data_IF_649280062957
#
_entry.id   IF_649280062957
#
_cell.length_a   1.000
_cell.length_b   1.000
_cell.length_c   1.000
_cell.angle_alpha   90.00
_cell.angle_beta   90.00
_cell.angle_gamma   90.00
#
_symmetry.space_group_name_H-M   'P 1'
#
loop_
_entity.id
_entity.type
_entity.pdbx_description
1 polymer ?
#
# COMPACT_ATOMS: atom_id res chain seq x y z
N UNK A 1 -32.55 13.93 -0.93
CA UNK A 1 -31.44 13.69 -0.68
C UNK A 1 -30.63 12.68 -0.48
N UNK A 2 -30.16 12.15 -1.17
CA UNK A 2 -29.06 10.99 -0.67
C UNK A 2 -28.26 11.22 0.34
N UNK A 3 -28.71 10.91 1.71
CA UNK A 3 -27.29 10.74 2.27
C UNK A 3 -25.96 10.31 1.82
N UNK A 4 -24.73 10.82 1.10
CA UNK A 4 -23.50 10.53 1.14
C UNK A 4 -23.18 9.33 2.17
N UNK A 5 -23.30 8.08 1.88
CA UNK A 5 -22.54 7.39 3.03
C UNK A 5 -20.86 7.43 3.00
N UNK A 6 -20.79 7.93 4.12
CA UNK A 6 -19.18 7.92 4.60
C UNK A 6 -18.83 6.70 4.61
N UNK A 7 -17.60 6.44 3.76
CA UNK A 7 -17.35 5.35 3.54
C UNK A 7 -15.81 5.08 4.23
N UNK A 8 -15.55 4.80 5.98
CA UNK A 8 -14.46 5.00 6.51
C UNK A 8 -13.56 3.74 6.01
N UNK A 9 -12.25 4.32 6.21
CA UNK A 9 -11.17 3.40 5.45
C UNK A 9 -9.76 3.22 6.67
N UNK A 10 -10.30 1.93 7.53
CA UNK A 10 -8.33 1.69 8.13
C UNK A 10 -7.37 1.54 6.84
N UNK A 11 -6.23 2.23 7.29
CA UNK A 11 -4.60 1.98 6.74
C UNK A 11 -3.74 1.69 7.51
N UNK A 12 -2.53 0.65 6.86
CA UNK A 12 -1.79 0.12 7.55
C UNK A 12 -1.00 -0.37 6.58
N UNK A 13 0.51 -0.56 7.16
CA UNK A 13 1.79 -1.39 6.04
C UNK A 13 2.54 -1.65 7.32
N UNK A 14 3.41 -2.80 7.12
CA UNK A 14 4.57 -3.27 7.56
C UNK A 14 4.04 -3.95 8.74
N UNK A 15 3.13 -4.56 8.79
CA UNK A 15 2.62 -5.61 10.09
C UNK A 15 3.52 -6.70 10.17
N UNK A 16 4.52 -7.38 9.18
CA UNK A 16 6.09 -8.20 9.74
C UNK A 16 5.08 -9.41 10.32
N UNK A 17 4.27 -9.94 10.01
CA UNK A 17 4.00 -11.10 10.59
C UNK A 17 5.08 -12.51 10.55
N UNK A 18 5.24 -13.11 11.84
CA UNK A 18 6.01 -14.16 12.35
C UNK A 18 5.30 -14.72 12.40
N UNK A 19 5.88 -16.58 12.62
CA UNK A 19 5.67 -17.54 12.70
C UNK A 19 4.82 -17.56 14.17
N UNK A 20 5.93 -16.32 14.94
CA UNK A 20 5.75 -16.76 16.92
C UNK A 20 4.15 -15.62 17.04
N UNK A 21 3.57 -14.91 15.48
CA UNK A 21 2.39 -13.82 16.25
C UNK A 21 1.37 -14.98 16.27
N UNK A 22 1.17 -15.66 16.31
CA UNK A 22 -0.29 -16.64 16.08
C UNK A 22 -1.27 -15.94 17.22
N UNK A 23 -2.28 -15.55 17.43
CA UNK A 23 -2.99 -14.94 18.15
C UNK A 23 -3.03 -13.85 18.54
N UNK A 24 -2.12 -12.90 18.00
CA UNK A 24 -1.57 -11.55 18.39
C UNK A 24 -2.60 -10.28 17.61
N UNK A 25 -2.75 -11.26 16.66
CA UNK A 25 -3.45 -10.00 15.72
C UNK A 25 -5.28 -10.14 15.65
N UNK A 26 -5.29 -10.69 16.41
CA UNK A 26 -7.23 -11.25 16.49
C UNK A 26 -7.83 -9.90 17.42
N UNK A 27 -7.07 -9.50 18.29
CA UNK A 27 -7.50 -8.37 18.89
C UNK A 27 -7.70 -7.03 17.92
N UNK A 28 -6.68 -6.61 17.37
CA UNK A 28 -6.44 -5.77 16.13
C UNK A 28 -7.37 -5.26 15.31
N UNK A 29 -7.25 -6.75 14.46
CA UNK A 29 -8.51 -6.92 13.29
C UNK A 29 -10.02 -6.71 13.42
N UNK A 30 -10.05 -7.18 14.83
CA UNK A 30 -11.75 -6.75 15.63
C UNK A 30 -11.84 -5.30 15.90
N UNK A 31 -10.87 -4.74 16.73
CA UNK A 31 -10.74 -3.17 16.66
C UNK A 31 -11.06 -2.54 15.35
N UNK A 32 -10.09 -2.95 14.62
CA UNK A 32 -10.20 -1.85 13.25
C UNK A 32 -11.91 -2.23 12.65
N UNK A 33 -12.17 -3.97 12.22
CA UNK A 33 -13.27 -3.93 11.94
C UNK A 33 -14.59 -3.20 13.05
N UNK A 34 -14.34 -3.02 13.99
CA UNK A 34 -15.52 -1.71 14.80
C UNK A 34 -14.94 -0.34 14.59
N UNK A 35 -14.58 0.21 13.66
CA UNK A 35 -14.06 1.60 13.79
C UNK A 35 -13.85 1.86 12.17
N UNK A 36 -13.74 0.71 11.52
CA UNK A 36 -13.74 1.39 9.97
C UNK A 36 -15.39 0.49 9.37
N UNK A 37 -14.88 0.83 7.04
CA UNK A 37 -15.68 -0.06 6.74
C UNK A 37 -14.94 -0.30 5.88
N UNK A 38 -13.68 -0.43 5.87
CA UNK A 38 -12.38 -1.10 4.62
C UNK A 38 -11.20 -0.70 5.32
N UNK A 39 -10.27 -2.27 5.37
CA UNK A 39 -9.30 -2.41 5.98
C UNK A 39 -8.09 -2.27 4.65
N UNK A 40 -7.34 -1.24 4.37
CA UNK A 40 -5.53 -1.60 3.60
C UNK A 40 -4.94 -1.98 4.16
N UNK A 41 -3.98 -2.96 3.96
CA UNK A 41 -2.47 -2.90 4.35
C UNK A 41 -1.55 -2.84 3.08
N UNK A 42 -1.05 -2.07 3.63
CA UNK A 42 0.46 -1.22 2.14
C UNK A 42 1.67 -2.25 2.44
N UNK A 43 1.77 -3.48 2.25
CA UNK A 43 3.14 -4.24 1.65
C UNK A 43 3.38 -4.72 3.36
N UNK A 44 4.07 -5.30 2.94
CA UNK A 44 5.12 -6.44 4.05
C UNK A 44 4.20 -7.20 5.16
N UNK A 45 3.58 -7.87 4.64
CA UNK A 45 2.33 -8.26 5.18
C UNK A 45 3.62 -9.56 6.17
N UNK A 46 4.32 -10.31 5.97
CA UNK A 46 4.85 -11.27 6.22
C UNK A 46 6.24 -10.57 7.15
N UNK A 47 7.23 -11.30 7.41
CA UNK A 47 8.18 -10.60 8.16
C UNK A 47 9.94 -11.19 7.01
N UNK A 48 9.86 -12.14 6.56
CA UNK A 48 10.72 -13.19 5.45
C UNK A 48 10.32 -13.68 4.68
N UNK A 49 9.29 -13.35 4.12
CA UNK A 49 8.84 -13.67 2.77
C UNK A 49 8.44 -15.66 2.79
N UNK A 50 7.90 -15.81 4.29
CA UNK A 50 7.75 -17.61 4.35
C UNK A 50 6.11 -17.83 4.04
N UNK A 51 5.47 -18.81 3.15
CA UNK A 51 4.53 -19.20 3.25
C UNK A 51 3.34 -19.70 4.90
N UNK A 52 4.74 -19.86 5.63
CA UNK A 52 3.79 -20.44 7.19
C UNK A 52 3.55 -18.58 7.85
N UNK A 53 4.52 -17.81 8.07
CA UNK A 53 4.03 -16.53 8.21
C UNK A 53 2.58 -16.12 7.27
N UNK A 54 2.33 -16.36 6.14
CA UNK A 54 1.48 -15.94 5.31
C UNK A 54 0.07 -16.79 6.08
N UNK A 55 0.30 -18.00 6.38
CA UNK A 55 -0.42 -18.97 6.42
C UNK A 55 -1.13 -18.47 8.15
N UNK A 56 0.09 -17.75 8.94
CA UNK A 56 -0.82 -16.96 10.47
C UNK A 56 -1.23 -16.05 9.68
N UNK A 57 -1.19 -15.26 9.06
CA UNK A 57 -1.97 -14.05 8.71
C UNK A 57 -3.18 -13.65 7.90
N UNK A 58 -3.74 -15.10 7.25
CA UNK A 58 -4.63 -15.88 6.98
C UNK A 58 -5.36 -16.12 7.59
N UNK A 59 -5.12 -16.61 9.08
CA UNK A 59 -5.82 -17.13 10.06
C UNK A 59 -6.64 -15.80 10.78
N UNK A 60 -5.29 -14.73 11.20
CA UNK A 60 -5.61 -13.94 11.97
C UNK A 60 -6.64 -13.03 11.35
N UNK A 61 -6.59 -13.14 10.16
CA UNK A 61 -7.30 -12.04 9.53
C UNK A 61 -8.84 -12.78 9.39
N UNK A 62 -9.26 -13.62 9.85
CA UNK A 62 -10.69 -14.53 10.30
C UNK A 62 -11.33 -13.74 11.17
N UNK A 63 -10.77 -12.61 11.54
CA UNK A 63 -11.15 -11.94 13.19
C UNK A 63 -11.65 -10.95 11.83
N UNK A 64 -10.99 -10.40 10.92
CA UNK A 64 -11.53 -9.10 10.21
C UNK A 64 -13.18 -8.96 9.65
N UNK A 65 -13.61 -8.92 9.62
CA UNK A 65 -15.37 -8.97 9.55
C UNK A 65 -15.68 -7.57 8.58
N UNK A 66 -14.76 -7.00 8.13
CA UNK A 66 -14.79 -6.19 7.03
C UNK A 66 -13.85 -6.43 6.05
N UNK A 67 -13.90 -5.77 4.69
CA UNK A 67 -12.96 -6.06 3.40
C UNK A 67 -11.76 -5.45 3.61
N UNK A 68 -11.42 -6.38 3.32
CA UNK A 68 -9.60 -5.74 3.33
C UNK A 68 -8.96 -5.67 1.86
N UNK A 69 -8.34 -4.93 1.57
CA UNK A 69 -7.43 -4.42 0.24
C UNK A 69 -6.04 -4.48 1.11
N UNK A 70 -5.22 -5.17 0.14
CA UNK A 70 -3.82 -5.20 -0.10
C UNK A 70 -2.78 -5.70 -1.05
N UNK A 71 -1.74 -4.99 -0.58
CA UNK A 71 -0.27 -5.42 -1.36
C UNK A 71 0.27 -6.10 -1.03
N UNK A 72 1.22 -6.38 -1.66
CA UNK A 72 2.51 -6.77 -1.13
C UNK A 72 3.65 -6.26 -1.18
N UNK A 73 4.94 -6.44 -0.21
CA UNK A 73 5.91 -5.40 0.13
C UNK A 73 7.09 -5.99 -0.36
N UNK A 74 8.04 -5.68 0.46
CA UNK A 74 9.56 -6.28 -0.34
C UNK A 74 10.05 -7.01 0.42
N UNK A 75 9.70 -7.17 2.00
CA UNK A 75 9.63 -8.55 2.74
C UNK A 75 8.87 -9.89 2.12
N UNK A 76 7.51 -9.56 1.47
CA UNK A 76 6.92 -10.88 0.94
C UNK A 76 7.49 -11.21 0.11
N UNK A 77 8.70 -10.68 -1.06
CA UNK A 77 9.51 -11.36 -2.00
C UNK A 77 10.62 -11.66 -1.59
N UNK A 78 11.01 -11.80 -0.65
CA UNK A 78 12.96 -12.17 -0.06
C UNK A 78 13.53 -13.55 -0.04
N UNK A 79 12.26 -14.61 -0.01
CA UNK A 79 12.30 -16.16 -0.06
C UNK A 79 11.77 -16.41 -1.54
N UNK A 80 11.73 -15.73 -2.76
CA UNK A 80 10.89 -15.70 -4.02
C UNK A 80 9.71 -16.11 -3.88
N UNK A 81 9.08 -16.80 -2.68
CA UNK A 81 7.51 -17.32 -2.46
C UNK A 81 6.42 -15.97 -2.63
N UNK A 82 6.25 -15.34 -3.16
CA UNK A 82 5.14 -14.14 -2.71
C UNK A 82 3.79 -14.42 -3.87
N UNK A 83 3.69 -15.50 -4.96
CA UNK A 83 2.86 -16.26 -5.16
C UNK A 83 2.44 -17.36 -4.37
N UNK A 84 2.82 -17.84 -3.34
CA UNK A 84 2.29 -18.99 -2.90
C UNK A 84 1.49 -17.87 -1.30
N UNK A 85 2.51 -16.93 -0.82
CA UNK A 85 1.95 -15.63 0.31
C UNK A 85 0.76 -15.32 -0.52
N UNK A 86 0.71 -14.54 -1.53
CA UNK A 86 -0.43 -13.93 -2.32
C UNK A 86 -1.76 -15.29 -2.36
N UNK A 87 -1.60 -16.40 -2.82
CA UNK A 87 -2.23 -17.54 -2.85
C UNK A 87 -2.94 -17.91 -1.26
N UNK A 88 -2.26 -18.31 -0.15
CA UNK A 88 -2.33 -18.32 1.11
C UNK A 88 -3.39 -16.65 2.15
N UNK A 89 -3.82 -15.95 1.44
CA UNK A 89 -3.93 -14.26 1.93
C UNK A 89 -5.15 -14.58 1.27
N UNK A 90 -5.36 -14.85 0.17
CA UNK A 90 -6.52 -14.27 -1.10
C UNK A 90 -7.72 -14.80 -0.87
N UNK A 91 -8.83 -14.38 -0.59
CA UNK A 91 -10.21 -14.86 -0.28
C UNK A 91 -11.15 -13.88 -0.23
N UNK A 92 -12.08 -14.18 -0.16
CA UNK A 92 -14.01 -13.44 -0.33
C UNK A 92 -13.37 -12.29 0.36
N UNK A 93 -12.91 -12.37 1.29
CA UNK A 93 -13.02 -10.94 2.04
C UNK A 93 -11.64 -10.21 2.03
N UNK A 94 -10.78 -11.06 1.72
CA UNK A 94 -9.44 -10.02 1.25
C UNK A 94 -9.04 -9.98 0.18
N UNK A 95 -8.45 -9.18 -0.65
CA UNK A 95 -8.21 -8.88 -2.01
C UNK A 95 -6.38 -8.19 -1.80
N UNK A 96 -5.78 -9.15 -2.27
CA UNK A 96 -4.30 -8.90 -2.78
C UNK A 96 -4.06 -8.31 -3.75
N UNK A 97 -3.93 -7.19 -4.15
CA UNK A 97 -3.94 -6.23 -5.87
C UNK A 97 -2.04 -6.04 -5.80
N UNK A 98 -2.07 -6.36 -7.35
CA UNK A 98 -0.99 -6.54 -7.80
C UNK A 98 -1.03 -5.94 -9.58
N UNK A 99 -1.32 -4.92 -9.34
CA UNK A 99 -2.20 -3.60 -10.58
C UNK A 99 -3.47 -4.24 -11.12
N UNK A 100 -4.23 -4.94 -10.17
CA UNK A 100 -5.55 -4.74 -9.88
C UNK A 100 -6.19 -3.78 -9.42
N UNK A 101 -7.64 -3.58 -9.86
CA UNK A 101 -8.73 -2.52 -8.80
C UNK A 101 -9.64 -3.65 -8.81
N UNK A 102 -10.26 -2.77 -7.77
CA UNK A 102 -11.65 -3.28 -6.85
C UNK A 102 -12.78 -1.99 -6.41
N UNK A 103 -14.15 -2.37 -6.82
CA UNK A 103 -14.84 -1.51 -5.82
C UNK A 103 -15.62 -2.06 -4.61
N UNK A 104 -15.61 -1.11 -3.31
CA UNK A 104 -15.78 -1.99 -1.94
C UNK A 104 -16.92 -0.74 -2.01
N UNK A 105 -17.98 -0.63 -1.25
CA UNK A 105 -18.57 1.03 -1.13
C UNK A 105 -19.07 1.82 -1.42
N UNK A 106 -18.53 1.77 -2.78
CA UNK A 106 -18.88 2.89 -3.96
C UNK A 106 -17.11 3.52 -4.05
N UNK A 107 -16.14 3.25 -3.31
CA UNK A 107 -15.03 3.50 -3.52
C UNK A 107 -14.18 2.37 -4.10
N UNK A 108 -13.32 2.84 -5.22
CA UNK A 108 -12.52 2.32 -6.10
C UNK A 108 -11.09 1.94 -5.48
N UNK A 109 -10.37 1.00 -4.99
CA UNK A 109 -8.92 0.52 -4.80
C UNK A 109 -8.25 0.40 -6.07
N UNK A 110 -6.78 0.94 -5.95
CA UNK A 110 -5.88 0.27 -7.11
C UNK A 110 -4.63 0.09 -6.54
N UNK A 111 -4.01 -0.60 -6.66
CA UNK A 111 -2.87 -1.33 -5.71
C UNK A 111 -1.56 -2.10 -6.58
N UNK A 112 -0.63 -1.76 -6.28
CA UNK A 112 0.46 -2.25 -6.82
C UNK A 112 1.61 -2.51 -5.26
N UNK A 113 2.67 -3.38 -5.68
CA UNK A 113 3.97 -3.07 -4.69
C UNK A 113 4.54 -1.87 -4.78
N UNK A 114 4.89 -1.09 -5.91
CA UNK A 114 5.14 -0.37 -6.53
C UNK A 114 6.93 -1.07 -6.49
N UNK A 115 7.81 0.18 -6.63
CA UNK A 115 9.36 -0.22 -6.68
C UNK A 115 10.13 1.36 -6.67
N UNK A 116 11.59 1.06 -5.89
CA UNK A 116 12.62 2.53 -5.60
C UNK A 116 12.61 2.79 -6.96
N UNK A 117 13.68 3.91 -6.88
CA UNK A 117 14.07 4.81 -8.46
C UNK A 117 14.38 6.45 -7.96
N UNK A 118 13.92 6.16 -7.18
CA UNK A 118 13.80 7.87 -6.54
C UNK A 118 13.42 9.15 -7.00
N UNK A 119 13.38 10.54 -6.48
CA UNK A 119 12.39 10.86 -6.18
C UNK A 119 12.84 12.39 -7.15
N UNK A 120 12.09 13.51 -7.79
CA UNK A 120 11.92 14.47 -8.72
C UNK A 120 13.04 14.40 -9.40
N UNK A 121 13.91 15.14 -9.39
CA UNK A 121 14.73 15.48 -10.20
C UNK A 121 16.18 14.44 -10.50
N UNK A 122 15.98 13.66 -9.05
CA UNK A 122 17.24 12.62 -8.89
C UNK A 122 16.46 11.54 -9.49
N UNK A 123 15.58 11.16 -10.09
CA UNK A 123 14.84 9.94 -10.63
C UNK A 123 16.60 9.39 -11.52
N UNK A 124 16.39 8.08 -10.80
CA UNK A 124 17.11 7.13 -11.89
C UNK A 124 16.63 6.82 -12.72
N UNK A 125 17.41 7.26 -14.02
CA UNK A 125 17.65 6.98 -15.64
C UNK A 125 17.93 5.51 -15.99
N UNK A 126 17.71 5.08 -17.19
CA UNK A 126 17.96 3.81 -18.18
C UNK A 126 19.62 3.89 -18.61
N UNK A 127 20.10 4.43 -17.89
CA UNK A 127 21.73 4.09 -18.23
C UNK A 127 22.99 3.13 -17.73
N UNK A 128 23.50 2.83 -18.13
CA UNK A 128 24.63 2.31 -18.02
C UNK A 128 24.21 0.38 -18.12
N UNK A 129 24.91 -0.07 -16.99
CA UNK A 129 24.83 -1.69 -17.23
C UNK A 129 23.52 -2.45 -16.80
N UNK A 130 23.26 -3.34 -17.79
CA UNK A 130 21.52 -4.27 -18.19
C UNK A 130 21.05 -4.85 -16.27
N UNK A 131 22.09 -4.42 -15.24
CA UNK A 131 21.07 -4.48 -13.87
C UNK A 131 20.54 -2.82 -13.42
N UNK A 132 21.10 -2.10 -13.50
CA UNK A 132 20.86 -0.68 -13.77
C UNK A 132 19.66 -0.55 -14.45
N UNK A 133 19.69 -0.44 -15.77
CA UNK A 133 18.18 -0.56 -16.29
C UNK A 133 17.13 -1.35 -16.27
N UNK A 134 17.48 -2.70 -15.56
CA UNK A 134 16.69 -3.54 -14.85
C UNK A 134 15.57 -2.95 -14.04
N UNK A 135 16.96 -2.31 -12.82
CA UNK A 135 15.69 -1.91 -11.96
C UNK A 135 15.47 -0.74 -12.06
N UNK A 136 15.40 0.18 -13.18
CA UNK A 136 14.53 1.54 -13.50
C UNK A 136 13.60 0.82 -14.17
N UNK A 137 13.68 0.10 -14.61
CA UNK A 137 12.56 -1.09 -16.04
C UNK A 137 11.31 -1.40 -15.00
N UNK A 138 12.09 -1.46 -13.89
CA UNK A 138 10.74 -2.46 -12.97
C UNK A 138 9.98 -1.35 -12.47
N UNK A 139 11.00 0.09 -12.07
CA UNK A 139 10.25 0.77 -11.10
C UNK A 139 9.26 1.83 -12.15
N UNK A 140 9.35 1.70 -14.01
CA UNK A 140 8.47 2.25 -14.80
C UNK A 140 7.15 0.84 -14.88
N UNK A 141 7.54 0.04 -14.77
CA UNK A 141 6.56 -1.45 -15.23
C UNK A 141 5.21 -0.93 -14.02
N UNK A 142 6.25 -1.26 -12.42
CA UNK A 142 4.96 -0.86 -11.60
C UNK A 142 3.91 0.19 -11.61
N UNK A 143 4.39 1.34 -12.11
CA UNK A 143 4.01 2.72 -12.45
C UNK A 143 3.01 2.59 -13.69
N UNK A 144 3.17 1.76 -14.65
CA UNK A 144 2.18 1.46 -15.75
C UNK A 144 1.37 0.48 -14.76
N UNK A 145 1.52 -0.29 -14.30
CA UNK A 145 0.08 -1.33 -13.77
C UNK A 145 -0.43 -0.89 -13.03
N UNK A 146 0.09 0.56 -12.25
CA UNK A 146 -0.51 1.07 -11.21
C UNK A 146 -1.75 1.99 -11.87
N UNK A 147 -1.08 2.44 -13.34
CA UNK A 147 -2.06 3.10 -14.29
C UNK A 147 -2.82 2.75 -14.87
N UNK A 148 -2.51 1.44 -15.82
CA UNK A 148 -3.38 0.02 -15.85
C UNK A 148 -5.31 0.27 -15.14
N UNK A 149 -4.40 -0.03 -13.67
CA UNK A 149 -5.59 -0.43 -12.41
C UNK A 149 -5.98 0.72 -12.35
N UNK A 150 -5.97 2.15 -12.12
CA UNK A 150 -6.75 3.39 -11.69
C UNK A 150 -7.00 3.74 -13.40
N UNK A 151 -6.97 3.28 -14.38
CA UNK A 151 -7.66 3.63 -15.92
C UNK A 151 -9.03 2.73 -15.81
N UNK A 152 -9.63 1.52 -14.98
CA UNK A 152 -10.53 0.58 -15.26
C UNK A 152 -11.29 0.99 -14.08
N UNK A 153 -11.20 1.51 -12.96
CA UNK A 153 -11.79 2.67 -12.09
C UNK A 153 -12.76 3.46 -12.92
N UNK A 154 -12.09 4.54 -13.62
CA UNK A 154 -12.73 4.87 -14.53
C UNK A 154 -13.71 4.48 -15.37
N UNK A 155 -12.97 3.64 -16.60
CA UNK A 155 -13.77 2.68 -17.76
C UNK A 155 -14.31 1.71 -17.78
N UNK A 156 -14.67 0.72 -16.45
CA UNK A 156 -15.31 0.02 -16.04
C UNK A 156 -16.21 0.53 -14.82
N UNK A 157 -15.77 0.80 -13.87
CA UNK A 157 -16.63 0.92 -12.61
C UNK A 157 -16.94 2.46 -12.57
N UNK A 158 -16.95 3.18 -13.14
CA UNK A 158 -16.90 4.63 -12.85
C UNK A 158 -17.25 5.46 -11.88
N UNK A 159 -16.02 4.95 -10.88
CA UNK A 159 -15.90 5.70 -9.55
C UNK A 159 -15.46 7.01 -9.05
N UNK A 160 -15.80 7.35 -8.71
CA UNK A 160 -15.58 9.33 -8.57
C UNK A 160 -14.52 9.32 -7.52
N UNK A 161 -14.33 8.41 -6.18
CA UNK A 161 -13.27 8.25 -5.34
C UNK A 161 -12.43 6.76 -5.48
N UNK A 162 -11.41 7.53 -5.63
CA UNK A 162 -10.21 6.72 -5.77
C UNK A 162 -8.91 6.32 -5.30
N UNK A 163 -8.66 5.58 -4.97
CA UNK A 163 -7.41 5.27 -3.34
C UNK A 163 -6.85 4.30 -4.20
N UNK A 164 -5.87 4.94 -3.91
CA UNK A 164 -4.08 4.13 -4.44
C UNK A 164 -3.64 3.46 -2.85
N UNK A 165 -3.43 2.16 -3.36
CA UNK A 165 -2.76 1.10 -2.13
C UNK A 165 -1.14 0.96 -2.39
N UNK A 166 -0.19 1.13 -2.48
CA UNK A 166 1.11 0.91 -2.40
C UNK A 166 2.00 0.60 -1.51
N UNK A 167 2.77 0.29 -1.59
CA UNK A 167 4.36 -0.38 -0.68
C UNK A 167 5.22 0.70 -0.76
N UNK A 168 5.89 1.02 -1.85
CA UNK A 168 6.69 1.81 -2.02
C UNK A 168 6.38 3.48 -2.06
N UNK A 169 6.97 4.47 -1.71
CA UNK A 169 6.77 5.50 -1.74
C UNK A 169 6.56 6.00 -2.95
N UNK A 170 5.18 7.02 -3.09
CA UNK A 170 4.92 7.84 -4.48
C UNK A 170 6.28 9.27 -4.24
N UNK A 171 6.26 9.84 -3.09
CA UNK A 171 6.61 11.24 -2.99
C UNK A 171 8.03 11.10 -1.84
N UNK A 172 8.68 12.10 -2.55
CA UNK A 172 9.83 12.38 -1.16
C UNK A 172 9.24 12.92 0.10
N UNK A 173 8.44 13.62 0.15
CA UNK A 173 7.63 14.31 1.31
C UNK A 173 7.62 13.11 2.82
N UNK A 174 6.66 12.13 2.15
CA UNK A 174 6.90 10.67 3.11
C UNK A 174 7.67 10.13 3.74
N UNK A 175 9.24 10.02 2.93
CA UNK A 175 10.77 9.07 2.99
C UNK A 175 11.15 10.10 3.80
N UNK A 176 10.94 11.70 4.40
CA UNK A 176 11.81 12.75 5.27
C UNK A 176 11.97 12.12 6.47
N UNK A 177 13.14 11.43 6.85
CA UNK A 177 13.03 11.34 8.33
C UNK A 177 14.15 9.82 8.03
N UNK A 178 14.26 9.53 6.83
CA UNK A 178 15.01 7.97 6.66
C UNK A 178 16.55 8.70 6.05
N UNK A 179 17.44 7.82 6.19
CA UNK A 179 18.60 8.21 5.51
C UNK A 179 19.10 8.55 4.19
N UNK A 180 19.03 10.09 3.74
CA UNK A 180 18.89 10.54 2.17
C UNK A 180 19.45 9.35 1.26
N UNK A 181 20.81 8.47 1.45
CA UNK A 181 21.75 8.04 1.09
C UNK A 181 20.25 6.56 0.16
N UNK A 182 19.34 6.50 1.05
CA UNK A 182 18.80 4.99 0.55
C UNK A 182 17.13 5.47 0.19
N UNK A 183 17.44 6.51 -0.05
CA UNK A 183 15.40 7.41 -1.02
C UNK A 183 15.73 7.11 -1.80
N UNK A 184 16.63 6.47 -3.06
CA UNK A 184 16.25 5.91 -4.08
C UNK A 184 15.66 4.12 -3.95
N UNK A 185 15.82 3.52 -2.42
CA UNK A 185 15.19 2.33 -2.32
C UNK A 185 14.11 2.45 -1.67
N UNK A 186 13.42 3.68 -1.26
CA UNK A 186 12.15 3.86 -0.65
C UNK A 186 11.26 4.41 -1.33
N UNK A 187 11.46 4.36 -2.92
CA UNK A 187 10.32 4.75 -3.56
C UNK A 187 10.44 5.98 -4.92
N UNK A 188 9.35 5.69 -5.69
CA UNK A 188 9.74 6.68 -7.20
C UNK A 188 9.01 7.31 -7.25
N UNK A 189 8.98 8.55 -7.90
CA UNK A 189 7.99 10.08 -8.20
C UNK A 189 7.33 9.00 -9.32
N UNK A 190 7.80 8.36 -10.17
CA UNK A 190 7.05 7.07 -11.21
C UNK A 190 5.62 7.06 -10.99
N UNK A 191 5.73 6.52 -9.23
CA UNK A 191 4.10 5.98 -9.16
C UNK A 191 3.42 7.64 -8.55
N UNK A 192 3.66 8.55 -8.67
CA UNK A 192 2.89 10.09 -8.37
C UNK A 192 2.11 10.65 -9.93
N UNK A 193 2.84 9.95 -11.02
CA UNK A 193 2.54 10.36 -12.64
C UNK A 193 0.61 9.86 -12.25
N UNK A 194 0.72 8.48 -12.50
CA UNK A 194 -0.50 7.58 -12.74
C UNK A 194 -1.98 8.11 -11.70
N UNK A 195 -0.88 8.85 -10.39
CA UNK A 195 -2.08 9.26 -9.09
C UNK A 195 -2.63 10.49 -9.48
N UNK A 196 -2.16 11.48 -9.98
CA UNK A 196 -2.08 12.77 -10.73
C UNK A 196 -3.39 13.05 -12.04
N UNK A 197 -2.55 11.92 -13.20
CA UNK A 197 -3.24 11.77 -14.04
C UNK A 197 -5.20 10.91 -13.96
N UNK A 198 -5.19 10.29 -13.22
CA UNK A 198 -6.43 9.60 -12.66
C UNK A 198 -7.09 10.22 -11.71
N UNK A 199 -6.61 11.42 -10.88
CA UNK A 199 -7.67 12.50 -10.14
C UNK A 199 -7.51 11.18 -8.79
N UNK A 200 -6.52 10.94 -8.38
CA UNK A 200 -6.76 9.87 -7.18
C UNK A 200 -7.14 10.81 -5.72
N UNK A 201 -8.02 10.18 -5.04
CA UNK A 201 -8.33 10.74 -3.66
C UNK A 201 -7.36 10.77 -3.03
N UNK A 202 -6.62 9.55 -2.65
CA UNK A 202 -5.50 9.73 -1.84
C UNK A 202 -4.71 8.64 -2.44
N UNK A 203 -3.65 8.67 -1.73
CA UNK A 203 -2.77 7.64 -2.06
C UNK A 203 -2.17 6.80 -0.42
N UNK A 204 -1.87 5.55 0.31
CA UNK A 204 -1.35 5.09 1.09
C UNK A 204 -0.29 4.33 0.55
N UNK A 205 0.68 4.26 1.91
CA UNK A 205 2.13 3.60 1.41
C UNK A 205 2.92 3.04 2.92
N UNK A 206 3.41 2.17 2.81
CA UNK A 206 4.57 0.83 3.76
C UNK A 206 5.91 1.66 3.67
N UNK A 207 6.46 0.85 3.82
CA UNK A 207 8.33 0.89 3.68
C UNK A 207 9.21 2.05 4.04
N UNK A 208 8.92 3.05 4.28
CA UNK A 208 9.64 3.82 4.98
C UNK A 208 9.50 3.96 6.52
N UNK A 209 10.06 3.35 7.47
CA UNK A 209 9.26 3.20 8.62
C UNK A 209 10.30 4.28 9.44
N UNK A 210 11.58 5.29 9.32
CA UNK A 210 11.55 6.73 9.72
C UNK A 210 10.81 7.42 9.42
N UNK A 211 10.10 7.80 8.07
CA UNK A 211 9.34 8.73 7.45
C UNK A 211 8.58 9.52 7.91
N UNK A 212 7.82 10.52 7.26
CA UNK A 212 6.76 11.37 7.72
C UNK A 212 5.17 10.67 7.18
N UNK A 213 4.49 10.61 8.47
CA UNK A 213 3.19 10.15 8.35
C UNK A 213 1.66 10.52 6.85
N UNK A 214 2.56 12.10 6.82
CA UNK A 214 1.66 12.65 5.96
C UNK A 214 2.69 13.47 5.08
N UNK A 215 1.94 13.67 3.81
CA UNK A 215 2.78 14.69 2.36
C UNK A 215 1.57 14.52 1.74
N UNK A 216 2.04 15.80 0.47
CA UNK A 216 1.13 16.13 -1.12
C UNK A 216 1.92 16.12 -2.07
N UNK A 217 1.06 15.43 -3.16
CA UNK A 217 1.79 15.64 -4.16
C UNK A 217 1.65 16.85 -4.89
N UNK A 218 2.93 17.48 -5.12
CA UNK A 218 3.21 19.10 -5.54
C UNK A 218 2.22 19.08 -6.64
N UNK A 219 1.62 20.51 -6.37
CA UNK A 219 0.92 20.71 -7.81
C UNK A 219 -0.64 19.95 -8.01
N UNK A 220 -0.86 19.20 -7.11
CA UNK A 220 -2.42 18.51 -6.80
C UNK A 220 -2.78 18.57 -5.12
N UNK A 221 -3.94 18.46 -5.11
CA UNK A 221 -4.93 18.36 -3.59
C UNK A 221 -4.30 16.91 -3.18
N UNK A 222 -3.84 15.70 -4.01
CA UNK A 222 -3.71 14.59 -3.20
C UNK A 222 -3.04 14.17 -2.33
N UNK A 223 -3.13 13.63 -1.09
CA UNK A 223 -2.84 13.49 -0.47
C UNK A 223 -2.13 11.89 -0.13
N UNK A 224 -1.05 12.24 0.54
CA UNK A 224 -0.32 10.75 0.47
C UNK A 224 0.09 10.45 1.92
N UNK A 225 -0.10 9.13 2.24
CA UNK A 225 -0.15 8.63 3.55
C UNK A 225 1.05 7.65 3.88
N UNK A 226 1.90 7.66 4.35
CA UNK A 226 2.84 6.95 4.95
C UNK A 226 2.30 6.45 6.36
N UNK A 227 1.41 4.93 5.99
CA UNK A 227 1.02 3.96 7.31
C UNK A 227 1.95 2.68 7.39
N UNK A 228 3.12 2.99 7.73
CA UNK A 228 4.24 2.30 8.22
C UNK A 228 3.93 1.75 9.85
N UNK A 229 3.57 0.91 10.28
CA UNK A 229 3.26 0.75 11.67
C UNK A 229 4.22 1.37 12.82
N UNK A 230 5.40 1.71 12.25
CA UNK A 230 6.45 2.18 12.88
C UNK A 230 6.65 4.12 12.76
N UNK A 231 5.56 4.48 11.94
CA UNK A 231 5.65 5.98 11.99
C UNK A 231 4.18 6.21 12.91
N UNK A 232 2.85 4.96 12.46
CA UNK A 232 1.80 5.51 13.13
C UNK A 232 2.18 5.13 14.92
N UNK A 233 2.83 4.19 15.14
CA UNK A 233 3.43 4.32 16.42
C UNK A 233 4.04 5.70 17.18
N UNK A 234 4.91 5.69 16.01
CA UNK A 234 5.88 7.30 16.62
C UNK A 234 4.76 8.42 16.50
N UNK A 235 3.70 8.37 15.72
CA UNK A 235 2.80 9.67 15.67
C UNK A 235 1.85 9.35 17.00
N UNK A 236 1.59 7.90 17.80
CA UNK A 236 0.93 8.04 18.85
C UNK A 236 -0.31 7.49 18.92
N UNK A 237 -0.63 6.75 17.70
CA UNK A 237 -1.37 5.43 17.63
C UNK A 237 -1.66 4.63 18.63
N UNK A 238 -2.00 4.47 19.63
CA UNK A 238 -2.40 2.95 20.54
C UNK A 238 -2.51 2.01 19.41
N UNK A 239 -3.35 1.99 18.58
CA UNK A 239 -3.79 0.90 17.82
C UNK A 239 -3.52 1.57 16.61
N UNK A 240 -2.28 0.76 16.00
CA UNK A 240 -1.39 1.29 15.06
C UNK A 240 -2.23 1.64 13.14
N UNK A 241 -3.42 1.78 13.26
CA UNK A 241 -4.29 2.13 11.67
C UNK A 241 -3.80 3.76 11.47
N UNK A 242 -4.64 4.38 10.48
CA UNK A 242 -4.83 5.74 9.87
C UNK A 242 -6.13 5.63 9.51
N UNK A 243 -7.03 6.19 10.18
CA UNK A 243 -8.39 6.73 9.53
C UNK A 243 -8.68 7.57 8.46
N UNK A 244 -9.31 7.35 7.48
CA UNK A 244 -9.71 7.91 6.30
C UNK A 244 -11.14 8.31 6.49
N UNK A 245 -11.88 9.14 6.12
CA UNK A 245 -13.05 9.34 6.34
C UNK A 245 -13.27 9.89 4.28
N UNK A 246 -14.22 8.92 3.51
CA UNK A 246 -14.02 9.53 2.09
C UNK A 246 -15.41 9.23 1.53
#
# INVERSE_FOLDING_TARGET
>A
MDDKKVTRIAAVGDIHVKETDKGKWVSYFKEVSANADVLIICGDLTDTGDEDEAAILAAELHACTIPVVCVLGNHDYEKGRHKLIRQAIQSTNVHVLDGEAIVIGGVGFAGVKGFGGGFDRYLLTMFGEDANKAYVQEAVDEALHLERALNKLDSEFQVNKKIAVLHYSPIKATVVGEPPEIYPFLGSSRLAEPLIRNNVTAAFHGHAHAGTLEGSISNSDIKVFNVAKQVLSKAGYQCPYYLLEV
#
